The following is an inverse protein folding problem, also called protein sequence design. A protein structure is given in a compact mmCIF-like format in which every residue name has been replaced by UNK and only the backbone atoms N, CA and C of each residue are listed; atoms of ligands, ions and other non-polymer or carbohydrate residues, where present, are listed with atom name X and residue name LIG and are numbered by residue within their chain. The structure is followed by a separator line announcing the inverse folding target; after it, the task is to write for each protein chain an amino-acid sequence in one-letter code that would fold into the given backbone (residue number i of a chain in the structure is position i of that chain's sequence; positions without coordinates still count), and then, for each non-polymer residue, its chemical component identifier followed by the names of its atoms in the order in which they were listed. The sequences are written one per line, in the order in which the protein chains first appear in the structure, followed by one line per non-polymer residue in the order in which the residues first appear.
data_IF_937312165263
#
_entry.id   IF_937312165263
#
_cell.length_a   1.000
_cell.length_b   1.000
_cell.length_c   1.000
_cell.angle_alpha   90.00
_cell.angle_beta   90.00
_cell.angle_gamma   90.00
#
_symmetry.space_group_name_H-M   'P 1'
#
loop_
_entity.id
_entity.type
_entity.pdbx_description
1 polymer ?
#
# COMPACT_ATOMS: atom_id res chain seq x y z
N UNK A 1 15.43 2.66 1.82
CA UNK A 1 14.58 1.78 2.74
C UNK A 1 15.10 0.53 2.49
N UNK A 2 15.68 -0.20 3.64
CA UNK A 2 16.03 -1.66 3.37
C UNK A 2 15.31 -2.46 3.14
N UNK A 3 15.15 -3.63 2.23
CA UNK A 3 14.58 -4.08 1.91
C UNK A 3 13.25 -4.00 0.51
N UNK A 4 13.08 -3.17 0.33
CA UNK A 4 12.00 -2.08 -0.39
C UNK A 4 12.88 -1.16 -1.81
N UNK A 5 12.62 -1.92 -2.70
CA UNK A 5 13.00 -1.14 -4.10
C UNK A 5 12.05 -0.25 -4.45
N UNK A 6 10.98 0.00 -3.94
CA UNK A 6 10.22 1.33 -4.50
C UNK A 6 9.73 2.17 -3.02
N UNK A 7 9.45 2.89 -3.10
CA UNK A 7 9.46 4.00 -1.54
C UNK A 7 8.51 5.27 -2.15
N UNK A 8 7.47 5.40 -1.40
CA UNK A 8 6.78 6.19 -1.88
C UNK A 8 6.84 7.49 -0.63
N UNK A 9 6.75 8.85 -0.74
CA UNK A 9 6.90 10.04 0.10
C UNK A 9 5.59 10.69 0.10
N UNK A 10 5.11 10.95 1.70
CA UNK A 10 4.30 11.64 2.09
C UNK A 10 4.81 12.40 3.65
N UNK A 11 3.56 13.25 3.30
CA UNK A 11 3.78 13.99 4.77
C UNK A 11 1.94 14.19 5.52
N UNK A 12 2.54 13.91 6.89
CA UNK A 12 1.44 13.97 7.79
C UNK A 12 0.62 15.38 7.66
N UNK A 13 -0.68 15.70 7.09
CA UNK A 13 -1.42 16.55 7.09
C UNK A 13 -2.22 17.01 8.69
N UNK A 14 -2.35 18.08 8.76
CA UNK A 14 -2.91 18.64 10.16
C UNK A 14 -4.33 17.59 10.18
N UNK A 15 -4.94 17.64 9.24
CA UNK A 15 -6.20 17.28 9.23
C UNK A 15 -6.09 15.38 9.46
N UNK A 16 -4.93 15.12 9.37
CA UNK A 16 -4.93 13.52 9.31
C UNK A 16 -4.79 13.16 10.75
N UNK A 17 -4.61 14.29 11.96
CA UNK A 17 -4.38 13.70 13.17
C UNK A 17 -5.65 14.08 14.27
N UNK A 18 -5.77 12.91 14.72
CA UNK A 18 -7.47 13.41 15.97
C UNK A 18 -6.87 14.30 17.17
N UNK A 19 -8.10 14.57 18.10
CA UNK A 19 -7.86 15.01 18.85
C UNK A 19 -6.26 14.98 20.28
N UNK A 20 -5.99 13.41 19.99
CA UNK A 20 -5.01 13.32 21.00
C UNK A 20 -3.78 14.04 20.42
N UNK A 21 -3.68 14.26 18.85
CA UNK A 21 -2.53 14.72 18.09
C UNK A 21 -1.93 13.91 17.22
N UNK A 22 -2.31 12.57 16.98
CA UNK A 22 -1.72 11.89 16.49
C UNK A 22 -2.92 11.01 15.51
N UNK A 23 -2.05 10.65 14.23
CA UNK A 23 -2.70 10.65 12.99
C UNK A 23 -3.66 9.12 13.34
N UNK A 24 -4.76 9.02 13.36
CA UNK A 24 -5.73 8.51 13.14
C UNK A 24 -5.64 7.26 12.27
N UNK A 25 -6.05 6.03 12.99
CA UNK A 25 -5.77 4.69 12.34
C UNK A 25 -6.14 4.34 11.01
N UNK A 26 -7.14 5.17 10.72
CA UNK A 26 -7.76 4.72 9.71
C UNK A 26 -6.94 5.81 8.38
N UNK A 27 -6.39 6.60 8.64
CA UNK A 27 -5.96 7.38 7.94
C UNK A 27 -4.67 6.31 7.25
N UNK A 28 -3.74 5.62 7.91
CA UNK A 28 -2.54 4.70 7.58
C UNK A 28 -3.22 4.05 6.57
N UNK A 29 -4.36 3.40 6.67
CA UNK A 29 -4.57 2.54 4.99
C UNK A 29 -4.71 3.62 4.02
N UNK A 30 -5.48 5.06 4.22
CA UNK A 30 -5.17 6.30 3.00
C UNK A 30 -3.78 6.31 2.64
N UNK A 31 -2.58 5.92 3.72
CA UNK A 31 -1.44 6.21 2.91
C UNK A 31 -0.43 5.12 2.52
N UNK A 32 -1.14 4.22 3.37
CA UNK A 32 -1.00 2.58 2.21
C UNK A 32 -1.50 2.27 0.58
N UNK A 33 -2.69 3.14 0.59
CA UNK A 33 -3.48 2.93 -0.65
C UNK A 33 -2.75 4.16 -1.59
N UNK A 34 -2.46 5.41 -0.93
CA UNK A 34 -1.50 6.24 -1.82
C UNK A 34 -0.18 5.45 -2.45
N UNK A 35 0.56 4.96 -1.74
CA UNK A 35 2.01 4.16 -2.27
C UNK A 35 1.51 3.00 -2.81
N UNK A 36 0.32 1.93 -2.69
CA UNK A 36 -0.09 1.39 -3.51
C UNK A 36 -0.05 1.62 -5.18
N UNK A 37 -1.07 2.73 -5.09
CA UNK A 37 -1.72 3.66 -6.39
C UNK A 37 -0.53 4.10 -7.12
N UNK A 38 0.58 4.47 -6.29
CA UNK A 38 2.07 4.79 -6.97
C UNK A 38 2.64 4.17 -7.58
N UNK A 39 3.22 2.90 -6.67
CA UNK A 39 3.76 1.56 -6.95
C UNK A 39 3.10 0.66 -8.71
N UNK A 40 2.01 0.62 -7.83
CA UNK A 40 1.50 0.11 -9.00
C UNK A 40 1.15 0.67 -10.73
N UNK A 41 1.13 1.85 -10.62
CA UNK A 41 1.33 2.71 -11.87
C UNK A 41 2.29 2.38 -12.70
N UNK A 42 3.36 2.00 -11.63
CA UNK A 42 4.58 2.35 -12.95
C UNK A 42 4.71 0.61 -13.90
N UNK A 43 4.05 -0.03 -13.67
CA UNK A 43 3.73 -0.86 -14.43
C UNK A 43 2.28 -0.94 -15.38
N UNK A 44 1.35 0.08 -14.92
CA UNK A 44 0.09 0.56 -15.96
C UNK A 44 -0.52 -0.08 -15.16
N UNK A 45 -0.85 -1.02 -13.68
CA UNK A 45 -1.87 -1.76 -13.20
C UNK A 45 -2.47 -0.34 -12.93
N UNK A 46 -4.15 -0.28 -13.06
CA UNK A 46 -4.87 0.53 -12.58
C UNK A 46 -5.73 -0.21 -11.25
N UNK A 47 -6.22 1.02 -10.26
CA UNK A 47 -7.33 0.54 -9.41
C UNK A 47 -8.61 0.26 -9.81
N UNK A 48 -9.13 1.02 -11.18
CA UNK A 48 -9.82 0.51 -11.65
C UNK A 48 -10.27 -1.31 -12.20
N UNK A 49 -8.88 -1.96 -12.32
CA UNK A 49 -9.38 -3.35 -12.82
C UNK A 49 -9.04 -4.23 -11.58
N UNK A 50 -8.78 -3.49 -10.30
CA UNK A 50 -8.55 -4.74 -8.91
C UNK A 50 -9.41 -4.47 -8.12
N UNK A 51 -9.66 -5.03 -7.16
CA UNK A 51 -10.11 -4.75 -5.91
C UNK A 51 -9.28 -5.41 -4.59
N UNK A 52 -9.76 -4.61 -3.50
CA UNK A 52 -8.34 -4.80 -2.44
C UNK A 52 -9.62 -6.10 -1.52
N UNK A 53 -9.14 -7.17 -1.12
CA UNK A 53 -9.86 -7.95 -0.97
C UNK A 53 -9.14 -8.30 1.09
N UNK A 54 -8.00 -7.67 1.00
CA UNK A 54 -8.08 -8.03 2.69
C UNK A 54 -6.69 -7.23 2.65
N UNK A 55 -6.41 -6.71 4.50
CA UNK A 55 -5.89 -5.69 4.81
C UNK A 55 -5.49 -6.30 6.02
N UNK A 56 -4.10 -6.07 6.73
CA UNK A 56 -3.55 -6.39 7.88
C UNK A 56 -2.55 -4.69 7.81
N UNK A 57 -2.67 -4.46 9.01
CA UNK A 57 -2.10 -3.77 9.53
C UNK A 57 -1.47 -3.76 11.39
N UNK A 58 -0.18 -3.60 11.74
CA UNK A 58 0.10 -3.57 12.20
C UNK A 58 0.84 -2.40 12.97
N UNK A 59 -0.04 -1.46 14.28
CA UNK A 59 0.90 -0.43 14.65
C UNK A 59 1.48 0.10 15.53
N UNK A 60 2.98 0.76 15.16
CA UNK A 60 4.66 0.33 16.01
C UNK A 60 4.47 1.78 16.66
N UNK A 61 4.05 2.66 16.10
CA UNK A 61 4.47 4.30 16.63
C UNK A 61 3.63 5.38 15.96
N UNK A 62 2.75 6.25 16.55
CA UNK A 62 2.66 7.22 16.46
C UNK A 62 2.90 8.38 15.60
N UNK A 63 2.44 8.71 14.48
CA UNK A 63 2.54 9.50 13.87
C UNK A 63 1.81 11.24 13.97
N UNK A 64 2.85 12.06 13.52
CA UNK A 64 2.16 13.96 14.34
C UNK A 64 2.02 14.59 13.05
N UNK A 65 1.35 15.48 13.19
CA UNK A 65 1.36 16.81 11.82
C UNK A 65 2.70 17.11 11.69
N UNK A 66 2.70 16.97 10.17
CA UNK A 66 3.98 17.61 10.12
C UNK A 66 4.94 16.38 9.59
N UNK A 67 5.06 15.44 10.17
CA UNK A 67 6.15 14.06 10.13
C UNK A 67 5.92 13.85 8.63
N UNK A 68 7.30 13.84 8.04
CA UNK A 68 7.46 12.88 6.84
C UNK A 68 7.69 11.87 6.79
N UNK A 69 7.25 10.91 5.98
CA UNK A 69 6.68 9.62 5.82
C UNK A 69 7.32 9.31 4.58
N UNK A 70 8.09 7.93 4.84
CA UNK A 70 8.69 6.78 3.65
C UNK A 70 8.09 5.88 3.91
N UNK A 71 7.34 5.04 2.95
CA UNK A 71 6.65 4.11 2.70
C UNK A 71 7.20 3.10 1.23
N UNK A 72 7.54 2.11 1.90
CA UNK A 72 8.05 0.96 1.03
C UNK A 72 6.99 0.28 0.78
N UNK A 73 7.17 -0.37 -0.58
CA UNK A 73 5.82 -1.41 -1.01
C UNK A 73 6.81 -2.29 -1.71
N UNK A 74 6.39 -3.59 -1.38
CA UNK A 74 7.61 -4.86 -2.26
C UNK A 74 6.07 -5.90 -2.39
N UNK A 75 6.40 -6.66 -3.77
CA UNK A 75 5.33 -7.41 -3.16
C UNK A 75 5.73 -8.57 -2.97
N UNK A 76 4.93 -9.66 -1.96
CA UNK A 76 5.25 -10.63 -1.20
C UNK A 76 4.73 -12.41 -1.90
N UNK A 77 3.37 -12.20 -2.73
CA UNK A 77 3.33 -13.32 -3.77
C UNK A 77 2.86 -12.96 -4.48
N UNK A 78 2.65 -14.15 -5.62
CA UNK A 78 1.69 -13.95 -6.92
C UNK A 78 0.95 -15.14 -6.79
N UNK A 79 -0.28 -15.40 -7.19
CA UNK A 79 -1.10 -16.15 -7.90
C UNK A 79 -1.59 -16.16 -8.71
N UNK A 80 -2.74 -16.63 -9.15
CA UNK A 80 -3.48 -16.45 -10.65
C UNK A 80 -4.32 -15.52 -11.11
N UNK A 81 -5.06 -14.93 -9.61
CA UNK A 81 -6.24 -13.86 -9.88
C UNK A 81 -5.61 -12.49 -9.05
N UNK A 82 -4.74 -12.88 -7.74
CA UNK A 82 -4.24 -12.40 -6.69
C UNK A 82 -2.92 -11.94 -6.38
N UNK A 83 -2.54 -10.85 -6.18
CA UNK A 83 -1.32 -10.58 -5.48
C UNK A 83 -1.23 -10.09 -3.90
N UNK A 84 0.02 -10.27 -3.75
CA UNK A 84 -0.06 -9.59 -2.09
C UNK A 84 1.14 -9.00 -2.46
N UNK A 85 1.32 -7.86 -1.15
CA UNK A 85 2.43 -6.54 -1.45
C UNK A 85 2.10 -6.93 0.05
N UNK A 86 3.38 -6.36 0.83
CA UNK A 86 4.00 -5.47 1.87
C UNK A 86 4.10 -4.56 1.41
N UNK A 87 4.37 -3.55 2.97
CA UNK A 87 4.38 -2.12 3.13
C UNK A 87 5.23 -1.74 4.39
N UNK A 88 5.72 -0.83 4.64
CA UNK A 88 6.60 -0.64 5.72
C UNK A 88 6.43 1.02 5.75
N UNK A 89 5.83 1.85 6.46
CA UNK A 89 5.50 2.88 7.16
C UNK A 89 6.71 3.55 8.13
N UNK A 90 7.69 4.51 7.53
CA UNK A 90 8.66 5.03 8.53
C UNK A 90 8.34 6.63 8.60
N UNK A 91 9.20 7.02 9.48
CA UNK A 91 9.59 8.50 9.97
C UNK A 91 10.58 8.50 10.30
N UNK A 92 11.18 9.33 9.73
CA UNK A 92 12.70 9.02 10.33
C UNK A 92 13.69 7.63 10.40
N UNK A 93 13.77 7.30 11.47
CA UNK A 93 14.13 5.56 11.89
C UNK A 93 13.21 4.73 12.32
N UNK A 94 12.23 5.73 12.99
CA UNK A 94 10.95 4.88 13.25
C UNK A 94 10.06 4.79 12.23
N UNK A 95 9.86 2.89 13.13
CA UNK A 95 8.79 2.13 12.05
C UNK A 95 7.57 2.20 12.52
N UNK A 96 6.30 3.23 11.88
CA UNK A 96 5.37 3.44 12.20
C UNK A 96 4.29 2.72 12.35
N UNK A 97 4.17 1.66 10.94
CA UNK A 97 2.98 0.50 10.83
C UNK A 97 4.21 -0.69 9.64
N UNK A 98 2.75 -1.79 10.04
CA UNK A 98 3.89 -2.69 8.69
C UNK A 98 2.64 -2.81 8.32
N UNK A 99 2.53 -3.59 7.14
CA UNK A 99 0.68 -3.90 6.75
C UNK A 99 1.24 -4.59 5.32
N UNK A 100 -0.23 -5.45 5.26
CA UNK A 100 0.24 -6.57 4.32
C UNK A 100 -1.49 -6.64 3.18
N UNK A 101 -1.26 -6.59 2.03
CA UNK A 101 -2.87 -6.62 1.68
C UNK A 101 -2.79 -7.83 0.62
N UNK A 102 -3.87 -8.35 0.25
CA UNK A 102 -4.58 -9.21 -0.90
C UNK A 102 -4.75 -8.19 -1.76
N UNK A 103 -4.68 -7.97 -2.63
CA UNK A 103 -5.27 -7.25 -4.33
C UNK A 103 -6.25 -8.41 -5.49
N UNK A 104 -7.11 -8.38 -5.53
CA UNK A 104 -7.62 -9.74 -6.93
C UNK A 104 -7.38 -8.44 -8.02
N UNK A 105 -6.81 -9.53 -8.80
CA UNK A 105 -7.53 -8.47 -10.52
C UNK A 105 -9.09 -8.92 -10.58
N UNK A 106 -9.71 -8.20 -11.21
CA UNK A 106 -11.21 -8.22 -11.33
C UNK A 106 -11.93 -7.00 -12.29
N UNK A 107 -13.08 -7.34 -12.96
CA UNK A 107 -13.33 -7.00 -14.19
C UNK A 107 -15.15 -6.06 -13.68
N UNK A 108 -14.58 -5.01 -13.44
CA UNK A 108 -16.25 -3.57 -13.08
C UNK A 108 -17.09 -4.05 -13.65
N UNK A 109 -17.34 -4.59 -15.33
CA UNK A 109 -18.02 -5.08 -16.37
C UNK A 109 -19.06 -6.31 -15.99
N UNK A 110 -18.16 -7.30 -15.56
CA UNK A 110 -18.65 -8.82 -15.34
C UNK A 110 -18.86 -8.80 -13.53
N UNK A 111 -18.20 -8.23 -13.06
CA UNK A 111 -18.81 -8.46 -11.74
C UNK A 111 -17.65 -9.31 -10.82
N UNK A 112 -16.79 -10.12 -11.40
CA UNK A 112 -15.79 -11.50 -11.41
C UNK A 112 -14.36 -11.41 -11.30
N UNK A 113 -13.83 -12.05 -10.99
CA UNK A 113 -12.18 -12.11 -10.68
C UNK A 113 -11.56 -12.47 -11.74
N UNK A 114 -10.58 -12.24 -12.49
CA UNK A 114 -10.21 -12.65 -13.80
C UNK A 114 -8.52 -12.79 -13.47
N UNK A 115 -7.96 -13.66 -14.20
CA UNK A 115 -6.21 -13.91 -14.33
C UNK A 115 -6.04 -12.64 -14.30
N UNK A 116 -4.82 -12.13 -13.39
CA UNK A 116 -3.82 -11.61 -13.59
C UNK A 116 -3.60 -11.17 -14.95
N UNK A 117 -3.04 -10.11 -15.18
CA UNK A 117 -2.93 -9.67 -17.10
C UNK A 117 -1.13 -10.15 -17.15
N UNK A 118 -0.77 -10.52 -18.07
CA UNK A 118 0.99 -11.40 -18.00
C UNK A 118 1.72 -10.45 -17.90
N UNK A 119 1.46 -9.02 -17.93
CA UNK A 119 3.01 -7.88 -17.54
C UNK A 119 2.38 -7.72 -15.87
N UNK A 120 1.65 -7.65 -15.09
CA UNK A 120 1.34 -7.26 -13.86
C UNK A 120 2.03 -8.85 -13.42
N UNK A 121 1.92 -9.72 -13.68
CA UNK A 121 2.77 -11.13 -13.32
C UNK A 121 4.42 -10.65 -13.22
N UNK A 122 4.68 -10.45 -14.72
CA UNK A 122 6.16 -10.01 -15.09
C UNK A 122 6.71 -9.16 -14.22
N UNK A 123 6.27 -7.88 -13.71
CA UNK A 123 6.26 -6.68 -12.90
C UNK A 123 6.75 -7.23 -11.58
N UNK A 124 5.61 -7.85 -10.98
CA UNK A 124 5.38 -8.16 -9.42
C UNK A 124 6.48 -9.47 -9.16
N UNK A 125 7.30 -10.19 -9.94
CA UNK A 125 8.51 -10.82 -10.13
C UNK A 125 9.65 -10.56 -10.14
N UNK A 126 9.59 -9.20 -10.81
CA UNK A 126 11.12 -8.42 -10.99
C UNK A 126 11.85 -8.01 -9.79
#
# INVERSE_FOLDING_TARGET
MEGFDFVHREQVRFRDVDEMGHVNNAVFLTYIEEARIAYLLRFDARVTDMILARAEIDFRAPLRSGDELEIGVRPASVGTKSFQLEYQVRSGDTVAAEAKTVIVSYDYKTGRSVELPETWKEALAA
#
